data_IF_269797709247
#
_entry.id   IF_269797709247
#
_cell.length_a   1.000
_cell.length_b   1.000
_cell.length_c   1.000
_cell.angle_alpha   90.00
_cell.angle_beta   90.00
_cell.angle_gamma   90.00
#
_symmetry.space_group_name_H-M   'P 1'
#
loop_
_entity.id
_entity.type
_entity.pdbx_description
1 polymer ?
#
# COMPACT_ATOMS: atom_id res chain seq x y z
N UNK A 1 4.36 2.59 -10.80
CA UNK A 1 3.02 3.67 -11.82
C UNK A 1 3.10 4.73 -10.72
N UNK A 2 3.24 5.49 -11.03
CA UNK A 2 2.92 7.08 -10.25
C UNK A 2 1.15 7.35 -10.17
N UNK A 3 0.87 7.25 -9.45
CA UNK A 3 -0.56 7.39 -9.79
C UNK A 3 -1.24 8.80 -9.53
N UNK A 4 -0.33 9.67 -9.34
CA UNK A 4 -0.88 11.71 -9.14
C UNK A 4 -1.11 12.09 -10.69
N UNK A 5 -0.32 11.27 -11.81
CA UNK A 5 -0.42 11.76 -13.02
C UNK A 5 -1.96 11.77 -13.29
N UNK A 6 -2.46 11.12 -13.23
CA UNK A 6 -4.49 10.87 -13.37
C UNK A 6 -4.95 11.51 -12.90
N UNK A 7 -6.08 11.82 -13.55
CA UNK A 7 -7.07 12.50 -13.26
C UNK A 7 -8.60 12.39 -12.52
N UNK A 8 -8.75 10.69 -13.26
CA UNK A 8 -9.76 10.04 -12.94
C UNK A 8 -9.21 8.53 -12.58
N UNK A 9 -10.49 7.87 -11.56
CA UNK A 9 -10.23 6.73 -10.63
C UNK A 9 -10.18 5.47 -12.28
N UNK A 10 -11.00 5.51 -13.34
CA UNK A 10 -10.90 4.95 -14.15
C UNK A 10 -9.60 4.97 -14.77
N UNK A 11 -8.55 5.87 -15.37
CA UNK A 11 -7.51 6.21 -16.31
C UNK A 11 -6.60 5.50 -14.85
N UNK A 12 -6.70 5.61 -13.67
CA UNK A 12 -5.70 4.60 -13.17
C UNK A 12 -5.92 3.16 -12.83
N UNK A 13 -7.00 2.54 -13.37
CA UNK A 13 -7.86 1.21 -13.52
C UNK A 13 -6.74 0.49 -14.80
N UNK A 14 -7.05 1.54 -15.93
CA UNK A 14 -6.86 1.56 -17.16
C UNK A 14 -5.04 0.84 -16.89
N UNK A 15 -4.47 2.00 -16.56
CA UNK A 15 -3.16 2.10 -16.23
C UNK A 15 -2.62 0.85 -15.82
N UNK A 16 -3.38 0.26 -14.62
CA UNK A 16 -3.07 -0.59 -13.81
C UNK A 16 -3.03 -2.00 -14.42
N UNK A 17 -4.23 -2.12 -15.26
CA UNK A 17 -4.21 -3.23 -16.05
C UNK A 17 -3.06 -3.44 -17.39
N UNK A 18 -2.96 -2.08 -17.51
CA UNK A 18 -1.87 -2.47 -19.03
C UNK A 18 -0.72 -2.67 -18.48
N UNK A 19 -0.41 -2.25 -17.64
CA UNK A 19 1.05 -2.08 -16.64
C UNK A 19 1.62 -3.56 -16.24
N UNK A 20 0.24 -4.16 -15.65
CA UNK A 20 0.27 -5.49 -15.56
C UNK A 20 0.79 -6.81 -16.24
N UNK A 21 0.91 -7.54 -15.58
CA UNK A 21 1.49 -9.02 -16.34
C UNK A 21 0.33 -9.43 -16.81
N UNK A 22 -0.97 -9.49 -16.72
CA UNK A 22 -1.91 -10.37 -16.73
C UNK A 22 -2.95 -9.28 -17.59
N UNK A 23 -3.39 -10.33 -19.21
CA UNK A 23 -4.02 -9.75 -19.89
C UNK A 23 -5.51 -9.39 -19.59
N UNK A 24 -6.59 -8.52 -19.73
CA UNK A 24 -7.50 -7.89 -19.12
C UNK A 24 -8.85 -9.00 -19.06
N UNK A 25 -8.90 -10.17 -20.11
CA UNK A 25 -9.11 -11.20 -20.55
C UNK A 25 -8.48 -12.66 -19.61
N UNK A 26 -8.04 -12.34 -18.67
CA UNK A 26 -7.46 -13.21 -17.84
C UNK A 26 -7.84 -12.87 -16.45
N UNK A 27 -8.18 -11.54 -16.07
CA UNK A 27 -8.32 -11.00 -15.38
C UNK A 27 -10.40 -11.00 -15.00
N UNK A 28 -10.79 -10.83 -16.35
CA UNK A 28 -12.18 -11.01 -16.28
C UNK A 28 -12.81 -12.67 -16.14
N UNK A 29 -11.97 -13.75 -16.33
CA UNK A 29 -11.66 -14.88 -16.19
C UNK A 29 -11.89 -15.10 -14.35
N UNK A 30 -10.82 -14.76 -13.91
CA UNK A 30 -10.69 -14.70 -12.61
C UNK A 30 -11.91 -13.98 -11.79
N UNK A 31 -11.94 -13.15 -12.34
CA UNK A 31 -13.23 -11.60 -11.16
C UNK A 31 -14.33 -12.80 -11.81
N UNK A 32 -14.97 -13.78 -12.08
CA UNK A 32 -15.70 -14.46 -12.71
C UNK A 32 -17.09 -13.34 -13.55
N UNK A 33 -16.16 -12.77 -14.19
CA UNK A 33 -17.29 -11.10 -14.98
C UNK A 33 -16.65 -11.62 -16.28
N UNK A 34 -17.75 -11.41 -17.49
CA UNK A 34 -17.83 -11.31 -18.98
C UNK A 34 -16.81 -10.31 -19.68
N UNK A 35 -16.21 -10.80 -20.20
CA UNK A 35 -15.32 -9.98 -20.48
C UNK A 35 -15.46 -8.94 -21.13
N UNK A 36 -16.67 -8.92 -22.25
CA UNK A 36 -17.50 -7.37 -22.96
C UNK A 36 -17.91 -6.56 -21.71
N UNK A 37 -18.35 -7.27 -20.71
CA UNK A 37 -19.51 -6.18 -19.65
C UNK A 37 -17.97 -5.97 -19.17
N UNK A 38 -17.01 -6.33 -18.02
CA UNK A 38 -16.33 -5.68 -17.97
C UNK A 38 -15.35 -4.51 -18.46
N UNK A 39 -14.57 -4.79 -19.92
CA UNK A 39 -14.81 -3.98 -21.11
C UNK A 39 -15.32 -2.44 -20.76
N UNK A 40 -16.40 -2.64 -21.18
CA UNK A 40 -17.60 -1.58 -20.77
C UNK A 40 -18.20 -1.18 -19.52
N UNK A 41 -17.65 -1.38 -18.58
CA UNK A 41 -17.74 -0.63 -17.32
C UNK A 41 -16.56 -0.28 -17.15
N UNK A 42 -15.61 -0.06 -17.61
CA UNK A 42 -13.90 0.74 -17.59
C UNK A 42 -13.85 0.95 -18.80
N UNK A 43 -14.78 1.41 -19.64
CA UNK A 43 -14.87 2.40 -20.51
C UNK A 43 -14.95 4.14 -20.05
N UNK A 44 -14.55 4.88 -20.32
CA UNK A 44 -14.88 6.26 -19.43
C UNK A 44 -15.93 7.19 -20.37
N UNK A 45 -16.04 6.81 -22.06
CA UNK A 45 -16.80 7.08 -22.44
C UNK A 45 -18.52 6.24 -22.66
N UNK A 46 -18.71 5.31 -22.00
CA UNK A 46 -19.94 4.40 -21.65
C UNK A 46 -20.19 4.87 -20.61
N UNK A 47 -21.23 6.16 -20.61
CA UNK A 47 -22.06 6.49 -19.47
C UNK A 47 -23.07 5.70 -19.02
N UNK A 48 -23.32 4.53 -19.52
CA UNK A 48 -24.33 3.31 -19.47
C UNK A 48 -23.90 2.28 -18.64
N UNK A 49 -22.82 2.51 -18.29
CA UNK A 49 -21.99 0.91 -17.89
C UNK A 49 -21.14 1.77 -16.63
N UNK A 50 -20.68 0.96 -15.14
CA UNK A 50 -20.51 1.69 -14.22
C UNK A 50 -19.60 0.26 -13.65
N UNK A 51 -18.15 0.46 -13.03
CA UNK A 51 -17.55 -0.20 -12.30
C UNK A 51 -18.01 -0.51 -10.85
N UNK A 52 -18.67 -1.65 -10.53
CA UNK A 52 -19.26 -1.72 -9.04
C UNK A 52 -17.66 -2.08 -7.86
N UNK A 53 -17.52 -1.52 -6.60
CA UNK A 53 -16.80 -1.69 -6.26
C UNK A 53 -16.21 -3.28 -5.61
N UNK A 54 -16.68 -4.00 -5.86
CA UNK A 54 -16.52 -5.76 -5.48
C UNK A 54 -15.75 -5.70 -6.31
N UNK A 55 -15.85 -5.63 -7.82
CA UNK A 55 -15.59 -5.35 -9.02
C UNK A 55 -13.58 -5.15 -8.95
N UNK A 56 -13.84 -3.73 -8.80
CA UNK A 56 -12.73 -3.29 -8.39
C UNK A 56 -11.99 -4.25 -7.67
N UNK A 57 -12.26 -4.38 -6.28
CA UNK A 57 -11.62 -5.19 -5.42
C UNK A 57 -10.79 -6.66 -5.88
N UNK A 58 -11.87 -7.19 -7.13
CA UNK A 58 -11.07 -8.14 -7.80
C UNK A 58 -10.28 -7.94 -8.39
N UNK A 59 -10.14 -6.66 -9.38
CA UNK A 59 -9.49 -6.03 -10.33
C UNK A 59 -8.20 -6.15 -9.67
N UNK A 60 -7.81 -5.18 -8.44
CA UNK A 60 -6.77 -4.97 -8.09
C UNK A 60 -6.34 -6.14 -7.19
N UNK A 61 -6.84 -7.06 -6.82
CA UNK A 61 -6.21 -8.53 -5.97
C UNK A 61 -5.78 -9.16 -6.96
N UNK A 62 -6.59 -9.46 -8.69
CA UNK A 62 -5.84 -10.46 -10.03
C UNK A 62 -4.46 -9.22 -10.03
N UNK A 63 -4.65 -8.25 -10.32
CA UNK A 63 -3.70 -7.30 -10.82
C UNK A 63 -2.05 -7.69 -10.00
N UNK A 64 -2.48 -7.61 -8.33
CA UNK A 64 -1.97 -7.94 -7.33
C UNK A 64 -1.25 -6.51 -6.82
N UNK A 65 -2.08 -5.31 -7.25
CA UNK A 65 -1.66 -3.72 -7.12
C UNK A 65 -2.69 -3.24 -6.76
N UNK A 66 -2.44 -2.22 -5.25
CA UNK A 66 -3.84 -1.31 -4.46
C UNK A 66 -3.68 0.15 -5.32
N UNK A 67 -2.62 0.33 -6.45
CA UNK A 67 -2.75 1.51 -6.67
C UNK A 67 -4.32 2.45 -6.66
N UNK A 68 -5.60 1.65 -7.38
CA UNK A 68 -6.95 2.81 -7.33
C UNK A 68 -6.88 2.81 -5.73
N UNK A 69 -6.50 2.19 -4.31
CA UNK A 69 -7.24 2.09 -3.42
C UNK A 69 -6.25 3.57 -2.86
N UNK A 70 -4.68 3.33 -3.07
CA UNK A 70 -3.85 4.42 -3.10
C UNK A 70 -4.34 5.58 -3.56
N UNK A 71 -4.74 5.59 -4.67
CA UNK A 71 -5.00 6.99 -5.63
C UNK A 71 -6.34 8.13 -4.60
N UNK A 72 -7.37 6.73 -4.41
CA UNK A 72 -8.22 6.94 -3.70
C UNK A 72 -7.86 8.10 -1.98
N UNK A 73 -7.43 7.04 -1.19
CA UNK A 73 -6.83 8.08 0.19
C UNK A 73 -5.90 9.09 -0.35
N UNK A 74 -5.28 9.07 -1.19
CA UNK A 74 -4.33 10.63 -1.12
C UNK A 74 -5.44 11.71 -1.54
N UNK A 75 -6.27 11.28 -2.53
CA UNK A 75 -7.70 12.45 -2.74
C UNK A 75 -7.70 12.73 -1.51
N UNK A 76 -8.06 12.06 -0.63
CA UNK A 76 -8.96 12.24 0.75
C UNK A 76 -7.68 12.57 1.86
N UNK A 77 -6.70 12.94 1.35
CA UNK A 77 -5.87 12.96 2.68
C UNK A 77 -5.27 12.02 3.62
N UNK A 78 -5.59 10.79 2.99
CA UNK A 78 -5.41 9.40 3.83
C UNK A 78 -4.03 8.88 2.91
N UNK A 79 -3.87 7.85 3.84
CA UNK A 79 -2.72 6.76 3.40
C UNK A 79 -3.14 5.53 3.62
N UNK A 80 -3.02 4.76 2.53
CA UNK A 80 -2.98 2.99 2.94
C UNK A 80 -2.07 2.55 3.24
N UNK A 81 -2.25 1.85 4.13
CA UNK A 81 -1.46 0.78 5.42
C UNK A 81 -1.42 -0.71 4.77
N UNK A 82 -0.49 -1.21 4.80
CA UNK A 82 -0.44 -2.50 5.01
C UNK A 82 -1.43 -3.07 6.63
N UNK A 83 -1.80 -4.41 6.42
CA UNK A 83 -2.27 -4.78 7.73
C UNK A 83 -1.13 -5.39 8.64
N UNK A 84 0.15 -5.62 7.99
CA UNK A 84 0.92 -5.89 8.74
C UNK A 84 1.79 -4.71 8.99
N UNK A 85 0.81 -3.69 8.68
CA UNK A 85 1.94 -1.93 9.11
C UNK A 85 2.41 -2.78 10.77
N UNK A 86 3.34 -2.80 11.64
CA UNK A 86 3.37 -2.87 12.92
C UNK A 86 2.57 -1.32 13.90
N UNK A 87 1.74 -2.72 14.22
CA UNK A 87 1.05 -1.56 15.60
C UNK A 87 1.99 -0.76 16.59
N UNK A 88 1.69 0.14 17.25
CA UNK A 88 2.14 1.02 18.04
C UNK A 88 2.57 0.21 19.43
N UNK A 89 3.61 -0.77 19.96
CA UNK A 89 3.67 -1.33 21.04
C UNK A 89 4.04 -0.18 22.80
N UNK A 90 4.54 0.45 22.21
CA UNK A 90 4.87 1.67 23.23
C UNK A 90 3.44 2.75 23.25
N UNK A 91 3.48 3.22 24.99
CA UNK A 91 2.34 4.45 24.89
C UNK A 91 2.14 5.80 24.47
N UNK A 92 4.00 5.87 24.06
CA UNK A 92 4.25 7.45 23.51
C UNK A 92 5.04 7.49 21.84
N UNK A 93 4.96 7.89 21.33
CA UNK A 93 6.10 8.39 20.17
C UNK A 93 7.54 8.33 20.57
N UNK A 94 7.54 8.97 21.87
CA UNK A 94 9.03 9.28 22.16
C UNK A 94 9.71 7.78 22.50
N UNK A 95 8.74 6.79 23.36
CA UNK A 95 8.81 5.49 23.48
C UNK A 95 9.59 4.38 22.58
N UNK A 96 8.52 4.51 21.41
CA UNK A 96 8.69 3.93 20.09
C UNK A 96 10.41 4.30 19.74
N UNK A 97 10.50 5.67 19.34
CA UNK A 97 11.48 6.34 18.88
C UNK A 97 12.94 6.09 19.64
N UNK A 98 13.00 5.45 21.13
CA UNK A 98 14.01 4.66 21.74
C UNK A 98 14.16 3.90 21.16
N UNK A 99 13.24 2.68 20.47
CA UNK A 99 13.61 1.63 19.83
C UNK A 99 14.02 1.54 18.34
N UNK A 100 13.80 2.19 17.31
CA UNK A 100 14.12 3.45 16.80
C UNK A 100 15.67 3.02 16.58
N UNK A 101 16.17 3.38 17.79
CA UNK A 101 17.61 4.06 17.94
C UNK A 101 18.48 2.62 18.28
N UNK A 102 17.80 2.25 18.93
CA UNK A 102 18.29 0.79 18.66
C UNK A 102 18.58 -0.15 18.40
N UNK A 103 17.13 -0.50 17.29
CA UNK A 103 17.69 -1.57 16.33
C UNK A 103 18.33 -0.77 14.82
N UNK A 104 18.02 0.67 15.12
CA UNK A 104 19.49 0.98 13.89
C UNK A 104 20.94 1.08 14.50
N UNK A 105 21.17 1.15 15.70
CA UNK A 105 22.53 0.56 16.52
C UNK A 105 22.52 -0.80 16.81
N UNK A 106 21.64 -1.68 16.35
CA UNK A 106 21.99 -2.95 16.46
C UNK A 106 22.72 -3.59 14.90
N UNK A 107 21.95 -3.19 13.79
CA UNK A 107 22.03 -3.53 12.80
C UNK A 107 23.66 -2.86 12.51
N UNK A 108 23.76 -1.84 12.77
CA UNK A 108 25.48 -1.02 12.12
C UNK A 108 26.09 -1.18 12.66
N UNK A 109 26.22 -2.09 14.07
CA UNK A 109 27.13 -3.48 14.54
C UNK A 109 27.69 -4.35 13.88
N UNK A 110 26.38 -5.15 13.57
CA UNK A 110 26.06 -6.59 12.82
C UNK A 110 26.85 -5.81 11.78
N UNK A 111 26.96 -4.95 10.89
CA UNK A 111 28.00 -4.78 9.59
C UNK A 111 29.17 -4.40 10.00
N UNK A 112 29.55 -3.70 11.06
CA UNK A 112 30.68 -3.28 11.82
C UNK A 112 31.92 -4.91 12.03
N UNK A 113 30.88 -5.56 12.47
CA UNK A 113 31.36 -7.14 12.34
C UNK A 113 31.51 -7.91 11.56
N UNK A 114 30.79 -7.43 10.69
CA UNK A 114 31.16 -8.27 9.40
C UNK A 114 30.14 -9.66 9.33
N UNK A 115 29.01 -9.27 9.82
CA UNK A 115 27.96 -10.49 10.10
C UNK A 115 27.52 -10.73 8.34
N UNK A 116 27.05 -12.05 8.51
CA UNK A 116 26.60 -12.49 7.14
C UNK A 116 25.66 -12.00 6.76
N UNK A 117 25.15 -11.23 5.55
CA UNK A 117 24.15 -10.23 5.13
C UNK A 117 22.82 -10.78 5.58
N UNK A 118 22.22 -11.82 5.72
CA UNK A 118 20.98 -12.55 5.47
C UNK A 118 20.69 -12.03 7.32
N UNK A 119 21.84 -11.80 8.43
CA UNK A 119 21.61 -11.14 9.48
C UNK A 119 21.58 -10.00 9.37
N UNK A 120 21.83 -9.06 8.89
CA UNK A 120 22.06 -7.58 8.53
C UNK A 120 20.32 -7.43 8.20
N UNK A 121 19.92 -8.64 7.25
CA UNK A 121 18.79 -7.95 6.07
C UNK A 121 18.00 -8.20 7.09
N UNK A 122 17.67 -9.43 8.62
CA UNK A 122 17.05 -9.43 9.26
C UNK A 122 16.87 -7.81 10.31
N UNK A 123 18.09 -7.85 10.92
CA UNK A 123 17.94 -6.44 11.60
C UNK A 123 17.47 -5.20 10.98
N UNK A 124 17.87 -4.95 9.55
CA UNK A 124 17.24 -4.06 8.43
C UNK A 124 15.62 -3.99 8.85
N UNK A 125 15.24 -5.52 8.84
CA UNK A 125 13.47 -5.45 8.48
C UNK A 125 12.69 -5.23 9.72
N UNK A 126 13.61 -5.89 11.14
CA UNK A 126 13.07 -5.32 12.31
C UNK A 126 13.14 -3.98 12.57
N UNK A 127 14.21 -2.83 12.38
CA UNK A 127 14.41 -1.84 12.58
C UNK A 127 13.37 -0.80 11.42
N UNK A 128 12.91 -1.51 9.77
CA UNK A 128 11.97 -0.93 9.66
C UNK A 128 10.48 -1.31 9.94
N UNK A 129 10.08 -1.90 11.22
CA UNK A 129 8.77 -1.97 12.00
C UNK A 129 8.72 -1.24 12.62
N UNK A 130 9.94 -1.10 13.48
CA UNK A 130 9.79 0.06 14.67
C UNK A 130 9.86 1.32 14.24
N UNK A 131 10.51 2.00 12.95
CA UNK A 131 9.80 2.81 12.61
C UNK A 131 8.28 3.18 12.38
N UNK A 132 7.81 2.01 11.49
CA UNK A 132 6.46 2.31 11.22
C UNK A 132 5.78 2.36 12.45
N UNK A 133 5.78 2.06 13.82
CA UNK A 133 5.43 2.01 14.94
C UNK A 133 5.30 3.06 15.31
N UNK A 134 6.77 3.64 15.29
CA UNK A 134 6.99 5.56 16.08
C UNK A 134 6.12 6.12 14.90
N UNK A 135 6.05 6.09 13.58
CA UNK A 135 4.97 6.66 12.78
C UNK A 135 3.78 6.57 13.54
N UNK A 136 3.34 5.52 13.23
CA UNK A 136 1.99 5.30 13.12
C UNK A 136 1.87 6.28 15.03
N UNK A 137 2.26 5.74 15.97
CA UNK A 137 1.66 6.14 17.37
C UNK A 137 1.98 7.88 17.44
N UNK A 138 3.35 8.66 16.98
CA UNK A 138 3.35 9.81 16.34
C UNK A 138 1.67 10.17 15.85
N UNK A 139 1.43 9.93 14.95
CA UNK A 139 0.02 10.75 14.25
C UNK A 139 -1.26 10.16 14.98
N UNK A 140 -1.25 9.31 15.70
CA UNK A 140 -2.54 9.02 16.94
C UNK A 140 -2.47 10.36 17.54
N UNK A 141 -1.09 10.46 18.45
CA UNK A 141 -0.83 11.27 19.60
C UNK A 141 -1.37 12.74 19.19
N UNK A 142 -0.66 13.21 17.82
CA UNK A 142 -0.53 14.52 17.27
C UNK A 142 -2.17 14.76 17.15
N UNK A 143 -3.09 13.89 16.44
CA UNK A 143 -4.24 13.92 16.20
C UNK A 143 -5.28 13.84 17.42
N UNK A 144 -4.88 13.10 18.45
CA UNK A 144 -5.40 13.31 19.94
C UNK A 144 -5.67 14.80 20.53
N UNK A 145 -4.48 15.45 20.40
CA UNK A 145 -3.75 16.88 21.07
C UNK A 145 -4.94 17.90 20.68
N UNK A 146 -5.40 17.30 19.30
CA UNK A 146 -6.35 18.39 18.15
C UNK A 146 -8.16 18.26 18.49
N UNK A 147 -8.55 17.54 19.22
CA UNK A 147 -9.48 16.74 19.60
C UNK A 147 -10.42 17.16 21.30
#
# INVERSE_FOLDING_TARGET
MNTQDYNTLTEVIEAMIDEGKKPIKAIAAEISKPYPTLKRELNPADDGAKLGADVLLGIMASCGSIAPLEWLADRLGYVVKPKEWAEPDKPTWEGESVDDTICCGKMVMLMQEKAHPSIVSKAAEEWKDEIDQTNTRYRLDYNQARQ
#
